data_IF_257577999377
#
_entry.id   IF_257577999377
#
_cell.length_a   1.000
_cell.length_b   1.000
_cell.length_c   1.000
_cell.angle_alpha   90.00
_cell.angle_beta   90.00
_cell.angle_gamma   90.00
#
_symmetry.space_group_name_H-M   'P 1'
#
loop_
_entity.id
_entity.type
_entity.pdbx_description
1 polymer ?
#
# COMPACT_ATOMS: atom_id res chain seq x y z
N UNK A 1 8.02 27.89 -14.69
CA UNK A 1 6.65 28.48 -14.35
C UNK A 1 6.11 27.14 -13.09
N UNK A 2 5.27 27.31 -12.65
CA UNK A 2 4.76 26.70 -11.53
C UNK A 2 4.71 25.14 -12.54
N UNK A 3 5.16 23.84 -12.02
CA UNK A 3 4.31 22.38 -12.34
C UNK A 3 2.35 22.86 -12.36
N UNK A 4 1.89 21.99 -12.89
CA UNK A 4 0.14 21.37 -12.88
C UNK A 4 0.72 19.77 -12.63
N UNK A 5 0.38 19.27 -11.45
CA UNK A 5 -0.11 17.90 -11.08
C UNK A 5 -1.31 17.65 -11.08
N UNK A 6 -1.36 16.31 -12.02
CA UNK A 6 -2.47 15.49 -11.83
C UNK A 6 -2.53 14.58 -11.14
N UNK A 7 -3.20 14.49 -9.53
CA UNK A 7 -3.14 12.92 -8.74
C UNK A 7 -4.42 12.49 -8.89
N UNK A 8 -4.22 11.13 -9.46
CA UNK A 8 -5.51 10.28 -9.67
C UNK A 8 -5.34 9.30 -8.33
N UNK A 9 -6.78 9.40 -8.02
CA UNK A 9 -7.62 8.90 -6.76
C UNK A 9 -7.64 9.27 -5.44
N UNK A 10 -8.54 8.89 -4.72
CA UNK A 10 -9.12 9.78 -3.64
C UNK A 10 -9.12 9.05 -2.49
N UNK A 11 -8.04 8.11 -1.89
CA UNK A 11 -7.58 7.53 -1.09
C UNK A 11 -6.93 7.87 0.46
N UNK A 12 -7.04 7.31 1.18
CA UNK A 12 -5.63 7.37 2.57
C UNK A 12 -4.50 7.80 1.68
N UNK A 13 -3.84 7.13 1.05
CA UNK A 13 -2.63 6.89 -0.02
C UNK A 13 -2.30 8.42 -0.91
N UNK A 14 -3.53 8.91 -1.67
CA UNK A 14 -3.67 9.51 -2.65
C UNK A 14 -3.73 11.48 -1.70
N UNK A 15 -4.36 11.50 -0.39
CA UNK A 15 -4.43 12.23 0.30
C UNK A 15 -3.10 12.55 1.26
N UNK A 16 -2.15 11.26 0.73
CA UNK A 16 -0.89 11.47 1.73
C UNK A 16 -0.27 12.21 0.82
N UNK A 17 -0.10 11.67 -0.70
CA UNK A 17 0.52 12.10 -1.95
C UNK A 17 0.02 13.69 -1.80
N UNK A 18 -1.31 14.47 -1.76
CA UNK A 18 -1.83 15.44 -1.91
C UNK A 18 -0.62 16.77 -0.95
N UNK A 19 -0.68 16.22 0.20
CA UNK A 19 -0.58 16.91 1.32
C UNK A 19 1.29 16.77 1.03
N UNK A 20 1.85 15.48 0.47
CA UNK A 20 3.19 16.17 0.05
C UNK A 20 3.45 17.10 -1.19
N UNK A 21 2.67 17.16 -1.85
CA UNK A 21 2.90 18.28 -3.10
C UNK A 21 2.34 19.85 -3.31
N UNK A 22 1.07 19.87 -2.48
CA UNK A 22 -0.14 20.95 -2.25
C UNK A 22 1.05 22.38 -1.75
N UNK A 23 2.15 22.30 -1.86
CA UNK A 23 2.82 23.65 -1.02
C UNK A 23 3.86 23.71 -2.38
N UNK A 24 4.11 22.55 -3.02
CA UNK A 24 5.76 23.04 -4.46
C UNK A 24 4.92 22.96 -5.70
N UNK A 25 3.55 22.87 -5.95
CA UNK A 25 2.73 22.73 -7.27
C UNK A 25 1.51 23.43 -7.01
N UNK A 26 0.77 23.78 -8.25
CA UNK A 26 -0.60 23.63 -8.83
C UNK A 26 -1.39 22.22 -8.84
N UNK A 27 -1.94 21.73 -7.62
CA UNK A 27 -2.14 20.41 -7.52
C UNK A 27 -3.91 20.25 -7.93
N UNK A 28 -4.34 19.44 -9.02
CA UNK A 28 -5.09 18.92 -9.47
C UNK A 28 -5.61 17.80 -8.82
N UNK A 29 -6.87 16.95 -8.86
CA UNK A 29 -6.83 15.64 -8.69
C UNK A 29 -8.07 14.91 -9.39
N UNK A 30 -7.94 14.20 -9.48
CA UNK A 30 -9.27 13.42 -9.79
C UNK A 30 -9.59 11.59 -9.47
N UNK A 31 -11.07 11.47 -8.78
CA UNK A 31 -11.39 10.67 -8.16
C UNK A 31 -12.46 9.88 -8.44
N UNK A 32 -12.99 8.78 -8.06
CA UNK A 32 -14.68 8.25 -7.85
C UNK A 32 -15.31 9.19 -7.17
N UNK A 33 -14.67 9.42 -6.17
CA UNK A 33 -15.48 10.44 -4.41
C UNK A 33 -14.22 11.38 -4.66
N UNK A 34 -15.23 12.56 -3.66
CA UNK A 34 -14.81 13.70 -3.23
C UNK A 34 -14.11 13.46 -2.01
N UNK A 35 -12.79 13.27 -1.65
CA UNK A 35 -12.23 13.55 -0.98
C UNK A 35 -11.91 14.37 -0.01
N UNK A 36 -12.06 14.87 1.04
CA UNK A 36 -12.60 16.45 1.56
C UNK A 36 -11.20 16.76 2.03
N UNK A 37 -10.14 15.88 2.24
CA UNK A 37 -8.71 16.08 2.49
C UNK A 37 -7.84 16.52 1.22
N UNK A 38 -8.22 15.78 0.51
CA UNK A 38 -7.20 16.07 -0.81
C UNK A 38 -8.03 17.25 -1.70
N UNK A 39 -9.70 17.48 -1.39
CA UNK A 39 -10.38 18.99 -1.70
C UNK A 39 -9.75 20.28 -1.25
N UNK A 40 -9.26 20.14 -0.25
CA UNK A 40 -8.91 21.26 1.23
C UNK A 40 -7.41 21.51 0.67
N UNK A 41 -6.54 20.88 0.01
CA UNK A 41 -5.15 21.00 -0.30
C UNK A 41 -5.31 21.10 -1.95
N UNK A 42 -5.65 20.73 -2.54
CA UNK A 42 -5.94 20.73 -4.54
C UNK A 42 -6.44 21.85 -4.63
N UNK A 43 -5.96 22.88 -6.06
CA UNK A 43 -6.44 23.67 -6.68
C UNK A 43 -7.76 23.12 -7.43
N UNK A 44 -7.95 22.16 -7.57
CA UNK A 44 -9.27 21.63 -8.18
C UNK A 44 -9.43 19.99 -7.66
N UNK A 45 -10.82 19.70 -7.96
CA UNK A 45 -10.85 17.83 -7.75
C UNK A 45 -12.35 18.26 -8.44
N UNK A 46 -11.91 16.57 -10.07
CA UNK A 46 -12.84 16.37 -10.18
C UNK A 46 -13.02 15.20 -10.23
N UNK A 47 -14.91 14.69 -9.94
CA UNK A 47 -15.45 13.40 -9.74
C UNK A 47 -15.31 12.81 -11.22
N UNK A 48 -14.63 11.82 -11.57
CA UNK A 48 -15.00 11.10 -12.83
C UNK A 48 -14.34 9.24 -12.33
N UNK A 49 -14.52 8.08 -13.56
CA UNK A 49 -14.22 7.09 -13.42
C UNK A 49 -12.62 7.06 -13.80
N UNK A 50 -11.67 7.01 -12.57
CA UNK A 50 -10.06 6.70 -12.52
C UNK A 50 -9.40 5.31 -13.74
N UNK A 51 -10.46 4.24 -13.96
CA UNK A 51 -10.58 3.32 -14.89
C UNK A 51 -10.67 3.84 -16.25
N UNK A 52 -11.66 5.13 -16.70
CA UNK A 52 -11.47 5.54 -17.81
C UNK A 52 -10.26 6.20 -18.49
N UNK A 53 -9.36 5.73 -18.97
CA UNK A 53 -7.78 6.95 -19.59
C UNK A 53 -8.46 7.51 -20.63
N UNK A 54 -9.81 7.66 -21.02
CA UNK A 54 -10.27 8.74 -21.92
C UNK A 54 -10.63 10.08 -21.03
N UNK A 55 -11.67 9.78 -19.79
CA UNK A 55 -11.84 10.79 -18.99
C UNK A 55 -10.66 11.42 -18.33
N UNK A 56 -9.44 10.75 -18.00
CA UNK A 56 -8.83 10.95 -17.19
C UNK A 56 -7.73 12.22 -18.09
N UNK A 57 -7.60 11.46 -19.27
CA UNK A 57 -6.76 12.27 -20.18
C UNK A 57 -7.48 13.72 -20.28
N UNK A 58 -8.43 13.91 -20.64
CA UNK A 58 -9.41 14.81 -21.17
C UNK A 58 -9.25 15.88 -20.27
N UNK A 59 -9.70 15.34 -18.50
CA UNK A 59 -9.11 16.68 -17.44
C UNK A 59 -7.97 16.80 -17.62
N UNK A 60 -6.65 15.90 -17.52
CA UNK A 60 -5.70 16.26 -17.74
C UNK A 60 -5.09 17.65 -18.64
N UNK A 61 -5.53 17.58 -19.64
CA UNK A 61 -5.85 18.80 -21.21
C UNK A 61 -6.28 19.55 -20.61
N UNK A 62 -7.58 19.62 -20.17
CA UNK A 62 -8.36 20.67 -19.56
C UNK A 62 -7.53 21.65 -18.72
N UNK A 63 -6.97 21.11 -17.30
CA UNK A 63 -6.51 21.92 -16.49
C UNK A 63 -4.70 22.10 -16.59
N UNK A 64 -4.56 21.48 -18.01
CA UNK A 64 -2.96 21.73 -18.82
C UNK A 64 -2.23 21.20 -17.63
N UNK A 65 -2.16 20.07 -17.35
CA UNK A 65 -1.23 19.06 -16.89
C UNK A 65 0.03 18.54 -17.33
N UNK A 66 1.32 19.11 -16.17
CA UNK A 66 2.53 18.79 -16.72
C UNK A 66 3.02 17.58 -16.56
N UNK A 67 2.07 17.05 -15.07
CA UNK A 67 2.85 15.80 -14.76
C UNK A 67 1.78 14.82 -14.00
N UNK A 68 1.45 13.60 -14.10
CA UNK A 68 0.70 12.91 -13.42
C UNK A 68 1.48 12.13 -12.66
N UNK A 69 0.30 11.18 -11.44
CA UNK A 69 0.69 10.56 -10.44
C UNK A 69 -0.17 9.59 -10.12
N UNK A 70 -0.31 8.60 -10.35
CA UNK A 70 -1.02 7.39 -9.99
C UNK A 70 -1.16 6.68 -9.16
N UNK A 71 -2.61 6.94 -7.82
CA UNK A 71 -2.37 6.27 -6.73
C UNK A 71 -3.42 5.01 -7.05
N UNK A 72 -4.25 4.37 -7.33
CA UNK A 72 -5.07 3.18 -7.76
C UNK A 72 -4.23 2.22 -8.63
N UNK A 73 -4.19 1.12 -8.54
CA UNK A 73 -3.98 0.39 -9.03
C UNK A 73 -4.48 -0.45 -10.55
N UNK A 74 -5.59 -0.15 -10.13
CA UNK A 74 -6.98 -0.36 -11.13
C UNK A 74 -6.95 0.73 -12.60
N UNK A 75 -6.29 1.84 -12.25
CA UNK A 75 -6.05 3.17 -13.12
C UNK A 75 -4.86 2.66 -14.01
N UNK A 76 -3.54 1.71 -13.27
CA UNK A 76 -2.79 1.68 -13.95
C UNK A 76 -3.11 0.60 -14.72
N UNK A 77 -3.55 -0.57 -14.43
CA UNK A 77 -4.05 -1.71 -15.08
C UNK A 77 -5.04 -1.20 -16.31
N UNK A 78 -5.41 -0.42 -16.66
CA UNK A 78 -6.33 -0.16 -17.24
C UNK A 78 -6.28 1.56 -18.07
N UNK A 79 -4.23 1.26 -18.19
CA UNK A 79 -3.65 1.90 -19.00
C UNK A 79 -3.63 3.28 -18.58
N UNK A 80 -4.20 4.29 -17.72
CA UNK A 80 -4.72 5.66 -17.72
C UNK A 80 -2.70 5.84 -17.66
N UNK A 81 -1.70 5.24 -17.31
CA UNK A 81 -0.30 5.50 -17.50
C UNK A 81 -0.13 6.12 -18.74
N UNK A 82 -0.08 4.87 -20.36
CA UNK A 82 -0.23 4.59 -21.33
C UNK A 82 -0.97 6.22 -22.10
N UNK A 83 -1.77 6.22 -21.90
CA UNK A 83 -3.05 7.20 -22.00
C UNK A 83 -2.47 8.91 -22.26
N UNK A 84 -1.97 8.97 -20.80
CA UNK A 84 -1.84 10.32 -20.19
C UNK A 84 -0.40 10.78 -21.09
N UNK A 85 0.69 9.66 -21.27
CA UNK A 85 1.78 9.62 -22.01
C UNK A 85 1.81 10.32 -23.12
N UNK A 86 0.75 9.41 -24.12
CA UNK A 86 0.13 9.24 -25.19
C UNK A 86 0.14 11.02 -25.50
N UNK A 87 -0.32 11.65 -24.91
CA UNK A 87 -0.68 13.29 -24.73
C UNK A 87 0.62 14.00 -24.66
N UNK A 88 1.15 13.45 -24.22
CA UNK A 88 2.63 14.36 -23.69
C UNK A 88 2.33 14.93 -22.56
N UNK A 89 1.80 14.38 -21.25
CA UNK A 89 1.64 14.29 -19.64
C UNK A 89 2.72 13.26 -19.52
N UNK A 90 3.72 13.54 -18.86
CA UNK A 90 4.66 12.43 -17.90
C UNK A 90 3.89 11.97 -16.92
N UNK A 91 4.12 10.93 -16.68
CA UNK A 91 3.72 10.50 -15.42
C UNK A 91 4.14 9.21 -14.44
N UNK A 92 4.35 9.50 -12.99
CA UNK A 92 5.15 8.96 -12.63
C UNK A 92 4.23 7.60 -11.83
N UNK A 93 3.73 6.77 -12.56
CA UNK A 93 3.15 5.52 -12.49
C UNK A 93 3.68 4.41 -14.19
N UNK A 94 3.98 3.20 -13.69
CA UNK A 94 4.45 2.13 -14.73
C UNK A 94 3.15 2.44 -15.43
N UNK A 95 3.47 1.77 -16.84
CA UNK A 95 2.56 1.50 -17.80
C UNK A 95 1.72 0.28 -17.34
N UNK A 96 0.69 0.17 -18.12
CA UNK A 96 -0.18 -1.10 -17.95
C UNK A 96 0.69 -2.51 -18.24
N UNK A 97 1.68 -2.77 -18.92
CA UNK A 97 2.58 -3.76 -18.73
C UNK A 97 3.10 -4.00 -18.17
N UNK A 98 3.61 -3.05 -17.38
CA UNK A 98 4.47 -2.86 -16.49
C UNK A 98 4.17 -3.11 -15.11
N UNK A 99 2.92 -2.69 -14.66
CA UNK A 99 2.17 -2.76 -13.78
C UNK A 99 1.58 -4.29 -13.03
N UNK A 100 2.11 -5.14 -14.33
CA UNK A 100 1.42 -6.51 -14.13
C UNK A 100 2.42 -7.22 -13.08
N UNK A 101 3.33 -6.50 -12.75
CA UNK A 101 4.19 -6.67 -11.37
C UNK A 101 2.95 -7.28 -10.28
N UNK A 102 2.07 -6.05 -10.27
CA UNK A 102 1.05 -6.23 -9.37
C UNK A 102 -0.13 -6.98 -9.54
N UNK A 103 -0.58 -6.77 -10.98
CA UNK A 103 -2.16 -7.18 -11.48
C UNK A 103 -2.28 -8.46 -11.92
N UNK A 104 -0.97 -8.79 -12.17
CA UNK A 104 -1.08 -10.62 -12.30
C UNK A 104 -0.06 -11.54 -11.47
N UNK A 105 -0.64 -12.03 -10.45
CA UNK A 105 0.36 -12.68 -9.92
C UNK A 105 1.38 -14.13 -10.07
N UNK A 106 0.58 -14.68 -11.71
CA UNK A 106 1.51 -15.71 -12.02
C UNK A 106 2.33 -14.75 -12.80
N UNK A 107 2.11 -13.80 -13.55
CA UNK A 107 3.30 -13.07 -14.00
C UNK A 107 4.42 -12.79 -13.06
N UNK A 108 4.25 -12.67 -11.89
CA UNK A 108 4.89 -12.10 -10.64
C UNK A 108 5.83 -12.77 -10.68
N UNK A 109 5.08 -14.05 -10.53
CA UNK A 109 6.16 -15.49 -9.84
C UNK A 109 6.92 -15.97 -11.07
N UNK A 110 6.30 -15.39 -12.00
CA UNK A 110 7.05 -16.52 -13.34
C UNK A 110 8.07 -15.17 -13.74
N UNK A 111 7.96 -13.88 -13.71
CA UNK A 111 9.01 -12.71 -13.61
C UNK A 111 10.03 -13.51 -12.50
N UNK A 112 9.66 -13.68 -11.38
CA UNK A 112 10.80 -13.88 -10.47
C UNK A 112 11.83 -15.09 -10.78
N UNK A 113 10.88 -16.22 -11.38
CA UNK A 113 11.64 -17.44 -11.07
C UNK A 113 12.72 -17.10 -12.70
N UNK A 114 12.38 -16.76 -13.75
CA UNK A 114 12.86 -16.35 -15.10
C UNK A 114 13.79 -15.07 -14.68
N UNK A 115 14.22 -14.65 -14.11
CA UNK A 115 15.05 -13.25 -13.74
C UNK A 115 16.45 -13.67 -12.53
N UNK A 116 16.12 -14.83 -11.74
CA UNK A 116 16.75 -15.26 -11.04
C UNK A 116 16.94 -14.42 -9.35
N UNK A 117 15.58 -13.64 -8.97
CA UNK A 117 14.95 -12.87 -8.74
C UNK A 117 15.16 -13.41 -6.96
N UNK A 118 15.58 -13.23 -5.88
CA UNK A 118 15.84 -13.53 -4.88
C UNK A 118 14.72 -13.99 -4.00
N UNK A 119 14.64 -14.83 -2.67
CA UNK A 119 13.29 -14.58 -2.14
C UNK A 119 11.89 -14.89 -2.59
N UNK A 120 12.20 -15.62 -3.70
CA UNK A 120 10.99 -16.37 -4.51
C UNK A 120 10.33 -17.34 -3.87
N UNK A 121 9.11 -17.33 -3.37
CA UNK A 121 8.45 -18.91 -2.54
C UNK A 121 8.15 -19.86 -3.26
N UNK A 122 8.15 -21.00 -3.09
CA UNK A 122 8.02 -22.24 -4.05
C UNK A 122 6.54 -21.91 -4.64
N UNK A 123 6.27 -22.15 -5.59
CA UNK A 123 5.15 -21.64 -5.96
C UNK A 123 4.34 -23.28 -7.09
N UNK A 124 3.15 -22.96 -7.48
CA UNK A 124 2.59 -23.68 -8.96
C UNK A 124 1.03 -22.76 -9.29
N UNK A 125 0.97 -23.05 -10.64
CA UNK A 125 0.05 -22.16 -11.27
C UNK A 125 -1.03 -23.46 -11.34
N UNK A 126 -2.34 -23.10 -11.53
CA UNK A 126 -2.92 -24.11 -11.72
C UNK A 126 -4.57 -23.05 -12.86
N UNK A 127 -5.03 -23.64 -13.92
CA UNK A 127 -6.44 -23.67 -14.32
C UNK A 127 -7.38 -24.44 -14.38
N UNK A 128 -6.70 -25.79 -13.70
CA UNK A 128 -7.76 -26.75 -12.93
C UNK A 128 -7.85 -26.62 -11.56
N UNK A 129 -8.94 -26.91 -11.18
CA UNK A 129 -9.36 -26.97 -10.01
C UNK A 129 -8.97 -28.19 -8.86
N UNK A 130 -9.25 -29.29 -9.69
CA UNK A 130 -8.89 -30.44 -9.22
C UNK A 130 -7.06 -30.78 -8.95
N UNK A 131 -6.64 -30.53 -10.36
CA UNK A 131 -5.60 -30.57 -10.09
C UNK A 131 -4.65 -30.03 -9.06
N UNK A 132 -5.08 -28.27 -8.67
CA UNK A 132 -4.79 -27.59 -7.73
C UNK A 132 -4.94 -28.53 -6.33
N UNK A 133 -6.56 -28.93 -5.84
CA UNK A 133 -6.86 -29.28 -4.86
C UNK A 133 -5.93 -30.94 -4.59
N UNK A 134 -4.89 -31.75 -5.65
CA UNK A 134 -4.63 -32.72 -5.61
C UNK A 134 -3.10 -32.26 -5.21
N UNK A 135 -2.85 -30.86 -5.79
CA UNK A 135 -1.37 -29.97 -5.29
C UNK A 135 -1.24 -30.19 -3.98
N UNK A 136 -2.21 -29.48 -3.52
CA UNK A 136 -2.68 -29.26 -1.86
C UNK A 136 -1.99 -31.12 -1.42
N UNK A 137 -2.91 -31.77 -1.36
CA UNK A 137 -2.80 -33.10 -0.75
C UNK A 137 -1.22 -33.73 -0.93
N UNK A 138 -0.71 -33.23 -1.88
CA UNK A 138 0.97 -33.75 -2.04
C UNK A 138 2.27 -32.84 -1.60
N UNK A 139 1.71 -31.78 -1.73
CA UNK A 139 2.75 -30.70 -0.79
C UNK A 139 3.07 -30.89 0.65
N UNK A 140 4.37 -31.01 0.61
CA UNK A 140 4.64 -31.11 2.32
C UNK A 140 4.63 -29.88 2.96
N UNK A 141 3.86 -29.68 3.74
CA UNK A 141 3.45 -28.06 4.46
C UNK A 141 2.23 -27.55 4.41
N UNK A 142 2.22 -26.13 4.73
CA UNK A 142 1.07 -25.35 3.93
C UNK A 142 1.21 -24.72 3.32
N UNK A 143 0.12 -24.13 2.58
CA UNK A 143 0.07 -22.97 1.14
C UNK A 143 -0.62 -22.14 1.27
N UNK A 144 -0.20 -20.79 0.58
CA UNK A 144 -1.38 -19.50 0.42
C UNK A 144 -1.91 -19.83 -0.90
N UNK A 145 -3.25 -19.74 -0.96
CA UNK A 145 -4.00 -19.94 -2.18
C UNK A 145 -4.39 -18.25 -2.56
N UNK A 146 -3.96 -18.43 -3.46
CA UNK A 146 -3.88 -16.94 -4.12
C UNK A 146 -4.65 -17.20 -5.53
N UNK A 147 -5.81 -16.04 -5.81
CA UNK A 147 -6.41 -15.77 -7.27
C UNK A 147 -5.37 -15.26 -7.95
N UNK A 148 -5.11 -15.16 -9.46
CA UNK A 148 -3.93 -15.03 -10.04
C UNK A 148 -4.26 -13.19 -10.42
N UNK A 149 -5.31 -12.88 -10.38
CA UNK A 149 -6.00 -11.34 -10.58
C UNK A 149 -6.30 -10.41 -9.07
N UNK A 150 -6.12 -9.25 -9.42
CA UNK A 150 -6.15 -8.01 -8.57
C UNK A 150 -7.66 -8.89 -7.78
N UNK A 151 -7.14 -8.68 -6.00
CA UNK A 151 -8.72 -8.90 -4.99
C UNK A 151 -8.36 -8.17 -4.17
N UNK A 152 -7.36 -6.99 -4.20
CA UNK A 152 -7.14 -6.23 -3.16
C UNK A 152 -6.91 -7.11 -1.82
N UNK A 153 -5.66 -8.08 -2.05
CA UNK A 153 -5.65 -9.14 -0.67
C UNK A 153 -7.03 -9.99 -0.19
N UNK A 154 -8.41 -9.79 -0.51
CA UNK A 154 -9.01 -10.08 0.33
C UNK A 154 -9.66 -11.34 -0.57
N UNK A 155 -8.92 -11.87 -1.55
CA UNK A 155 -8.98 -12.98 -2.21
C UNK A 155 -7.73 -14.46 -1.89
N UNK A 156 -7.18 -14.06 -0.99
CA UNK A 156 -6.31 -14.58 -0.46
C UNK A 156 -6.48 -15.89 1.08
N UNK A 157 -5.87 -17.08 0.68
CA UNK A 157 -6.52 -18.02 2.12
C UNK A 157 -5.12 -18.37 1.81
N UNK A 158 -4.81 -18.38 3.39
CA UNK A 158 -3.45 -19.10 3.86
C UNK A 158 -3.71 -20.43 4.75
N UNK A 159 -3.45 -21.83 4.66
CA UNK A 159 -3.59 -23.12 4.98
C UNK A 159 -3.07 -23.39 6.29
N UNK A 160 -3.60 -23.56 7.20
CA UNK A 160 -3.40 -23.92 8.54
C UNK A 160 -2.70 -22.68 9.59
N UNK A 161 -3.45 -21.12 8.87
CA UNK A 161 -3.82 -20.21 9.77
C UNK A 161 -4.93 -19.85 9.58
N UNK A 162 -5.57 -19.12 8.45
CA UNK A 162 -6.94 -18.74 8.37
C UNK A 162 -8.17 -20.18 7.75
N UNK A 163 -7.51 -20.65 7.16
CA UNK A 163 -8.42 -21.92 6.75
C UNK A 163 -7.95 -23.34 6.71
N UNK A 164 -8.53 -24.01 7.12
CA UNK A 164 -8.40 -25.61 6.53
C UNK A 164 -8.56 -26.01 5.58
N UNK A 165 -7.27 -27.36 5.20
CA UNK A 165 -6.99 -27.71 4.22
C UNK A 165 -8.37 -28.28 3.18
N UNK A 166 -9.25 -28.32 3.71
CA UNK A 166 -10.65 -29.00 3.46
C UNK A 166 -11.63 -27.33 2.20
N UNK A 167 -11.63 -26.42 3.66
CA UNK A 167 -12.18 -24.96 2.61
C UNK A 167 -11.29 -24.20 1.60
N UNK A 168 -9.96 -24.60 1.99
CA UNK A 168 -9.05 -24.18 0.72
C UNK A 168 -9.69 -24.72 -0.58
N UNK A 169 -9.47 -26.27 -0.68
CA UNK A 169 -10.09 -26.67 -1.70
C UNK A 169 -11.86 -26.35 -2.11
N UNK A 170 -12.40 -26.31 -0.87
CA UNK A 170 -14.13 -25.60 -1.41
C UNK A 170 -13.81 -24.28 -1.99
N UNK A 171 -12.87 -23.47 -1.64
CA UNK A 171 -12.75 -21.98 -1.87
C UNK A 171 -12.24 -22.25 -3.65
N UNK A 172 -11.25 -23.10 -3.78
CA UNK A 172 -10.99 -23.10 -5.28
C UNK A 172 -11.90 -23.82 -6.30
N UNK A 173 -12.50 -24.84 -5.38
CA UNK A 173 -13.66 -25.22 -6.54
C UNK A 173 -15.28 -24.23 -6.85
N UNK A 174 -14.96 -23.47 -5.68
CA UNK A 174 -16.03 -22.47 -6.18
C UNK A 174 -15.76 -21.34 -6.43
N UNK A 175 -14.64 -21.36 -6.93
CA UNK A 175 -13.48 -20.08 -7.34
C UNK A 175 -14.38 -19.38 -8.72
N UNK A 176 -14.82 -18.30 -9.46
CA UNK A 176 -14.59 -17.90 -10.55
C UNK A 176 -13.64 -17.47 -11.09
N UNK A 177 -12.37 -17.83 -10.62
CA UNK A 177 -11.30 -17.03 -11.28
C UNK A 177 -10.74 -18.55 -11.99
N UNK A 178 -10.31 -17.81 -13.16
CA UNK A 178 -9.34 -18.63 -14.18
C UNK A 178 -8.03 -19.33 -14.11
N UNK A 179 -7.61 -18.66 -13.14
CA UNK A 179 -6.18 -19.09 -12.47
C UNK A 179 -5.61 -19.29 -11.10
N UNK A 180 -4.97 -20.15 -10.66
CA UNK A 180 -5.29 -20.17 -8.71
C UNK A 180 -3.65 -20.30 -9.24
N UNK A 181 -3.19 -19.46 -8.10
CA UNK A 181 -1.74 -19.71 -7.80
C UNK A 181 -1.48 -20.07 -6.46
N UNK A 182 -0.97 -21.40 -5.88
CA UNK A 182 -0.48 -22.09 -4.65
C UNK A 182 0.80 -21.70 -4.67
N UNK A 183 1.07 -20.98 -3.13
CA UNK A 183 2.49 -20.50 -2.86
C UNK A 183 3.15 -21.45 -1.48
N UNK A 184 3.96 -21.97 -1.33
CA UNK A 184 4.56 -22.33 0.25
C UNK A 184 3.91 -21.26 0.99
N UNK A 185 3.68 -21.33 2.13
CA UNK A 185 3.48 -20.59 3.71
C UNK A 185 4.33 -20.12 4.20
N UNK A 186 4.66 -18.79 4.06
CA UNK A 186 5.55 -18.60 4.74
C UNK A 186 5.34 -18.02 5.93
N UNK A 187 6.55 -18.12 6.94
CA UNK A 187 6.02 -17.83 8.59
C UNK A 187 7.62 -16.95 8.93
N UNK A 188 7.14 -16.09 9.76
CA UNK A 188 7.78 -14.94 9.66
C UNK A 188 7.30 -13.05 10.21
N UNK A 189 7.89 -12.66 9.94
CA UNK A 189 7.47 -11.01 10.28
C UNK A 189 7.52 -10.59 8.96
N UNK A 190 5.80 -9.69 8.77
CA UNK A 190 5.87 -9.05 7.86
C UNK A 190 6.57 -7.35 7.44
N UNK A 191 6.64 -6.94 6.36
CA UNK A 191 7.61 -5.82 6.53
C UNK A 191 7.50 -5.55 4.64
N UNK A 192 7.44 -3.95 4.47
CA UNK A 192 7.20 -3.12 3.36
C UNK A 192 8.67 -2.76 3.37
N UNK A 193 9.37 -2.58 2.09
CA UNK A 193 10.05 -1.66 1.37
C UNK A 193 9.49 -1.13 0.67
N UNK A 194 9.50 0.42 -0.05
CA UNK A 194 8.72 1.28 -1.04
C UNK A 194 10.17 1.77 -1.75
N UNK A 195 10.11 1.86 -3.13
CA UNK A 195 11.27 2.26 -4.27
C UNK A 195 10.54 3.31 -4.83
N UNK A 196 11.12 4.78 -5.14
CA UNK A 196 10.75 5.08 -5.79
C UNK A 196 11.84 5.14 -6.93
N UNK A 197 11.23 4.75 -8.53
CA UNK A 197 11.97 4.40 -9.57
C UNK A 197 11.99 5.20 -10.92
N UNK A 198 12.85 5.75 -11.35
CA UNK A 198 12.55 6.16 -12.83
C UNK A 198 14.47 6.17 -13.24
N UNK A 199 14.12 6.37 -14.67
CA UNK A 199 15.80 6.50 -15.39
C UNK A 199 16.64 5.89 -14.82
N UNK A 200 16.61 4.95 -14.59
CA UNK A 200 17.18 3.52 -14.00
C UNK A 200 18.23 3.54 -12.37
N UNK A 201 17.52 4.98 -11.79
CA UNK A 201 17.59 5.36 -10.70
C UNK A 201 16.53 4.63 -9.31
N UNK A 202 17.13 3.81 -8.50
CA UNK A 202 15.87 3.54 -7.09
C UNK A 202 16.67 3.93 -5.76
N UNK A 203 15.17 4.75 -5.39
CA UNK A 203 15.37 5.19 -4.14
C UNK A 203 14.66 4.69 -2.89
N UNK A 204 15.08 3.79 -1.94
CA UNK A 204 14.13 3.19 -1.21
C UNK A 204 13.61 4.21 0.11
N UNK A 205 12.79 3.60 0.31
CA UNK A 205 11.48 3.92 1.95
C UNK A 205 11.79 3.45 3.21
N UNK A 206 12.30 3.93 4.16
CA UNK A 206 12.32 3.18 5.87
C UNK A 206 11.38 2.17 5.49
N UNK A 207 11.81 0.67 6.27
CA UNK A 207 11.05 0.03 5.87
C UNK A 207 9.51 0.39 6.80
N UNK A 208 8.64 -0.31 6.58
CA UNK A 208 6.94 -0.45 7.59
C UNK A 208 6.26 -1.25 7.71
N UNK A 209 6.06 -1.72 8.66
CA UNK A 209 5.12 -2.83 9.34
C UNK A 209 3.44 -2.87 8.90
N UNK A 210 2.94 -3.37 8.05
CA UNK A 210 1.30 -3.07 8.03
C UNK A 210 0.52 -3.88 9.25
N UNK A 211 -0.08 -3.99 9.29
CA UNK A 211 -1.10 -4.99 9.72
C UNK A 211 -2.47 -5.02 9.25
N UNK A 212 -2.72 -6.21 8.40
CA UNK A 212 -3.49 -6.42 7.43
C UNK A 212 -4.95 -7.48 8.16
N UNK A 213 -4.94 -7.92 9.54
CA UNK A 213 -5.70 -8.62 10.33
C UNK A 213 -6.36 -7.44 10.58
N UNK A 214 -7.80 -7.69 11.04
CA UNK A 214 -9.12 -6.78 11.22
C UNK A 214 -9.22 -6.22 12.32
N UNK A 215 -8.55 -7.33 13.72
CA UNK A 215 -8.87 -7.34 14.55
C UNK A 215 -7.34 -6.88 15.32
N UNK A 216 -7.34 -6.63 17.06
CA UNK A 216 -6.31 -6.60 17.95
C UNK A 216 -5.31 -8.07 17.88
N UNK A 217 -4.48 -8.17 18.06
CA UNK A 217 -3.43 -9.22 18.02
C UNK A 217 -3.38 -10.08 17.42
N UNK A 218 -3.66 -9.60 16.16
CA UNK A 218 -3.58 -10.52 14.35
C UNK A 218 -4.80 -11.16 14.45
N UNK A 219 -5.76 -11.54 14.45
CA UNK A 219 -6.99 -11.90 15.05
C UNK A 219 -7.82 -11.03 13.23
N UNK A 220 -8.96 -12.29 13.27
CA UNK A 220 -9.89 -12.20 12.17
C UNK A 220 -9.42 -12.15 10.52
N UNK A 221 -10.30 -11.41 9.79
CA UNK A 221 -10.05 -11.70 8.15
C UNK A 221 -9.05 -10.66 7.38
N UNK A 222 -8.41 -10.58 6.79
CA UNK A 222 -7.44 -9.92 6.33
C UNK A 222 -8.63 -9.06 5.67
N UNK A 223 -7.49 -7.55 5.72
CA UNK A 223 -8.44 -6.66 4.96
C UNK A 223 -7.26 -5.66 4.39
N UNK A 224 -7.40 -4.26 3.93
CA UNK A 224 -6.36 -3.53 3.25
C UNK A 224 -5.16 -2.33 4.21
N UNK A 225 -5.16 -2.95 5.00
CA UNK A 225 -4.22 -2.67 6.04
C UNK A 225 -5.13 -1.92 7.32
N UNK A 226 -5.04 -2.25 8.70
CA UNK A 226 -5.66 -1.48 9.66
C UNK A 226 -4.86 -0.07 10.41
N UNK A 227 -3.46 -0.42 10.04
CA UNK A 227 -2.57 0.82 10.29
C UNK A 227 -1.17 0.19 10.23
N UNK A 228 -0.29 0.85 10.62
CA UNK A 228 1.35 0.49 10.61
C UNK A 228 2.02 1.29 11.62
N UNK A 229 3.26 1.05 11.39
CA UNK A 229 4.32 1.70 12.17
C UNK A 229 5.70 1.67 11.08
N UNK A 230 6.72 2.76 11.02
CA UNK A 230 7.80 2.83 10.72
C UNK A 230 8.40 3.25 12.20
N UNK A 231 10.23 3.00 12.01
CA UNK A 231 11.12 3.00 13.09
C UNK A 231 11.79 4.74 12.31
N UNK A 232 12.32 5.67 13.59
CA UNK A 232 13.40 6.61 13.67
C UNK A 232 14.42 6.27 12.34
N UNK A 233 14.99 4.79 12.34
CA UNK A 233 15.71 4.21 11.47
C UNK A 233 15.05 3.60 10.12
N UNK A 234 15.74 3.50 9.21
CA UNK A 234 15.62 2.78 8.38
C UNK A 234 14.67 1.43 8.29
N UNK A 235 15.36 0.42 9.42
CA UNK A 235 15.44 -0.76 9.69
C UNK A 235 14.06 -0.46 10.55
N UNK A 236 13.33 -1.15 11.14
CA UNK A 236 12.36 -1.65 12.09
C UNK A 236 12.62 -2.40 13.03
N UNK A 237 12.06 -2.66 14.31
CA UNK A 237 12.95 -2.86 15.48
C UNK A 237 13.42 -4.11 15.81
N UNK A 238 12.34 -4.97 15.07
CA UNK A 238 12.59 -6.80 14.82
C UNK A 238 13.85 -7.32 13.88
N UNK A 239 14.29 -6.33 13.01
CA UNK A 239 14.97 -6.59 11.82
C UNK A 239 16.20 -5.59 12.00
N UNK A 240 17.86 -6.43 11.53
CA UNK A 240 19.52 -5.86 11.46
C UNK A 240 19.60 -5.13 10.29
N UNK A 241 19.99 -4.62 9.66
CA UNK A 241 20.69 -3.62 8.66
C UNK A 241 20.93 -4.28 7.46
N UNK A 242 21.16 -5.61 7.62
CA UNK A 242 21.33 -6.23 6.29
C UNK A 242 20.25 -7.07 6.34
N UNK A 243 19.02 -7.67 6.98
CA UNK A 243 18.17 -7.80 6.54
C UNK A 243 17.15 -6.92 5.43
N UNK A 244 17.07 -5.62 6.08
CA UNK A 244 17.08 -4.16 5.52
C UNK A 244 17.90 -4.45 4.05
N UNK A 245 19.08 -4.27 3.93
CA UNK A 245 19.70 -4.15 2.48
C UNK A 245 19.07 -5.51 1.95
N UNK A 246 18.87 -6.64 1.98
CA UNK A 246 18.66 -8.19 1.38
C UNK A 246 17.77 -7.63 0.78
N UNK A 247 16.17 -6.78 1.66
CA UNK A 247 15.17 -6.49 1.04
C UNK A 247 15.77 -5.11 -0.30
N UNK A 248 16.53 -4.31 -0.12
CA UNK A 248 16.43 -3.45 -0.98
C UNK A 248 17.57 -4.23 -1.83
N UNK A 249 18.04 -5.11 -2.06
CA UNK A 249 18.72 -5.93 -2.98
C UNK A 249 17.66 -6.85 -4.45
N UNK A 250 16.60 -6.83 -3.15
CA UNK A 250 15.62 -7.67 -4.54
C UNK A 250 14.33 -6.91 -4.98
N UNK A 251 14.44 -5.44 -4.09
CA UNK A 251 13.91 -4.35 -4.92
C UNK A 251 15.13 -3.83 -6.24
N UNK A 252 16.11 -3.80 -5.85
CA UNK A 252 17.09 -3.39 -7.18
C UNK A 252 17.31 -4.22 -8.37
N UNK A 253 17.42 -5.46 -7.84
CA UNK A 253 17.29 -6.62 -8.81
C UNK A 253 15.78 -6.98 -9.69
N UNK A 254 15.03 -6.84 -8.90
CA UNK A 254 13.22 -6.47 -9.73
C UNK A 254 13.47 -5.67 -10.65
N UNK A 255 13.74 -4.04 -10.22
CA UNK A 255 13.73 -3.15 -11.03
C UNK A 255 14.89 -2.88 -12.17
N UNK A 256 15.72 -3.65 -12.27
CA UNK A 256 16.77 -3.92 -13.50
C UNK A 256 16.44 -5.01 -14.18
N UNK A 257 15.30 -5.53 -13.93
CA UNK A 257 14.90 -6.85 -14.63
C UNK A 257 13.19 -6.28 -15.64
N UNK A 258 13.06 -5.04 -14.86
CA UNK A 258 11.53 -4.87 -15.39
C UNK A 258 11.95 -3.65 -16.17
N UNK A 259 11.84 -3.49 -17.73
CA UNK A 259 11.84 -2.63 -18.47
C UNK A 259 11.47 -1.26 -18.42
N UNK A 260 12.27 0.03 -18.49
CA UNK A 260 11.52 0.99 -18.56
C UNK A 260 10.42 1.56 -17.62
N UNK A 261 10.74 0.99 -15.63
CA UNK A 261 9.88 1.11 -14.89
C UNK A 261 9.97 2.81 -14.40
N UNK A 262 9.24 3.50 -14.54
CA UNK A 262 8.87 4.80 -14.20
C UNK A 262 7.78 4.74 -12.56
N UNK A 263 7.46 5.18 -11.62
CA UNK A 263 6.57 4.91 -10.85
C UNK A 263 7.58 4.43 -9.53
N UNK A 264 6.38 4.18 -8.41
CA UNK A 264 6.76 3.35 -7.09
C UNK A 264 6.78 1.92 -7.18
N UNK A 265 7.34 0.98 -7.03
CA UNK A 265 7.64 -0.31 -6.48
C UNK A 265 7.57 -0.49 -5.20
N UNK A 266 6.44 -1.25 -4.90
CA UNK A 266 6.75 -1.74 -2.97
C UNK A 266 6.89 -3.10 -3.33
N UNK A 267 7.96 -3.44 -2.55
CA UNK A 267 8.05 -4.86 -2.09
C UNK A 267 7.57 -5.37 -0.93
N UNK A 268 6.65 -5.94 -0.30
CA UNK A 268 5.81 -6.98 0.78
C UNK A 268 7.07 -7.94 0.34
N UNK A 269 7.75 -8.18 1.79
CA UNK A 269 8.55 -9.11 2.13
C UNK A 269 7.94 -9.56 3.22
N UNK A 270 8.49 -11.19 3.85
CA UNK A 270 8.30 -11.66 5.24
C UNK A 270 9.63 -12.18 6.00
N UNK A 271 9.95 -11.23 6.58
CA UNK A 271 11.31 -11.67 7.64
C UNK A 271 10.93 -13.18 8.08
N UNK A 272 11.98 -14.17 7.66
CA UNK A 272 11.83 -15.66 7.90
C UNK A 272 12.91 -16.03 8.68
N UNK A 273 12.95 -17.19 9.59
CA UNK A 273 14.11 -17.86 9.98
C UNK A 273 15.56 -18.06 8.79
N UNK A 274 15.04 -18.01 7.40
CA UNK A 274 15.98 -18.54 6.85
C UNK A 274 16.18 -17.11 5.71
N UNK A 275 15.97 -15.70 6.55
CA UNK A 275 16.37 -14.45 5.66
C UNK A 275 14.83 -13.83 5.09
N UNK A 276 15.11 -13.17 4.39
CA UNK A 276 14.38 -12.25 3.65
C UNK A 276 13.25 -13.01 1.98
N UNK A 277 11.59 -12.58 2.33
CA UNK A 277 11.36 -13.77 1.57
C UNK A 277 10.06 -12.96 0.61
N UNK A 278 9.70 -12.87 -0.73
CA UNK A 278 8.82 -12.33 -1.35
C UNK A 278 7.28 -12.30 -0.95
N UNK A 279 6.69 -11.41 -0.40
CA UNK A 279 5.35 -11.77 -0.43
C UNK A 279 4.28 -11.35 -1.38
N UNK A 280 4.42 -10.13 -1.85
CA UNK A 280 4.26 -10.00 -3.24
C UNK A 280 4.81 -8.15 -3.63
N UNK A 281 4.78 -7.69 -5.06
CA UNK A 281 5.70 -6.85 -5.36
C UNK A 281 4.15 -6.03 -5.59
N UNK A 282 3.83 -4.49 -5.59
CA UNK A 282 3.19 -3.65 -6.04
C UNK A 282 3.53 -2.50 -6.50
N UNK A 283 2.69 -1.91 -7.93
CA UNK A 283 3.08 -1.39 -8.64
C UNK A 283 2.63 0.38 -8.49
N UNK A 284 3.03 0.85 -6.78
CA UNK A 284 2.51 2.06 -6.78
C UNK A 284 2.57 2.01 -5.16
N UNK A 285 2.52 3.21 -4.52
CA UNK A 285 2.26 3.93 -3.22
C UNK A 285 1.52 2.17 -2.16
N UNK A 286 2.04 2.19 -1.20
CA UNK A 286 1.46 1.14 -0.39
C UNK A 286 0.38 2.22 0.62
N UNK A 287 -0.86 1.51 1.17
CA UNK A 287 -1.81 1.91 1.87
C UNK A 287 -2.14 1.27 2.86
N UNK A 288 -2.03 1.70 4.26
CA UNK A 288 -1.32 2.89 4.87
C UNK A 288 0.20 3.30 4.79
N UNK A 289 1.24 2.50 4.20
CA UNK A 289 2.57 2.69 4.06
C UNK A 289 2.83 4.11 3.65
N UNK A 290 2.36 4.85 2.52
CA UNK A 290 2.48 6.48 2.09
C UNK A 290 2.30 7.37 3.27
N UNK A 291 1.36 7.25 4.37
CA UNK A 291 0.96 7.72 5.35
C UNK A 291 2.14 8.01 6.45
N UNK A 292 3.38 6.68 6.21
CA UNK A 292 4.34 6.70 7.43
C UNK A 292 5.23 7.33 6.71
N UNK A 293 5.34 6.87 5.11
CA UNK A 293 7.24 7.20 4.62
C UNK A 293 6.85 9.08 4.25
N UNK A 294 4.92 9.48 3.83
CA UNK A 294 5.54 10.74 3.11
C UNK A 294 6.05 11.98 3.89
N UNK A 295 4.89 11.81 5.13
CA UNK A 295 5.32 13.04 6.35
C UNK A 295 6.66 13.11 7.12
N UNK A 296 7.71 12.28 6.76
CA UNK A 296 8.62 11.79 7.24
C UNK A 296 9.81 12.51 5.95
N UNK A 297 9.49 12.04 4.83
CA UNK A 297 10.08 12.21 4.17
C UNK A 297 10.31 13.65 3.84
N UNK A 298 11.88 14.53 4.01
CA UNK A 298 12.65 15.70 3.71
C UNK A 298 12.90 16.67 2.05
N UNK A 299 12.65 15.26 1.69
CA UNK A 299 13.17 15.55 -0.48
C UNK A 299 11.82 15.65 -0.58
N UNK A 300 11.54 16.91 -1.09
CA UNK A 300 10.36 17.44 -2.01
C UNK A 300 9.77 16.11 -3.08
N UNK A 301 9.13 15.72 -2.96
CA UNK A 301 8.19 14.85 -3.82
C UNK A 301 8.24 15.57 -5.49
N UNK A 302 7.70 16.80 -5.21
CA UNK A 302 7.47 17.19 -6.65
C UNK A 302 9.20 17.52 -7.32
N UNK A 303 10.37 17.60 -6.84
CA UNK A 303 11.57 16.97 -7.45
C UNK A 303 11.84 15.74 -8.05
N UNK A 304 11.59 15.23 -7.36
CA UNK A 304 11.26 13.66 -7.88
C UNK A 304 10.28 12.96 -8.95
N UNK A 305 9.65 13.48 -8.98
CA UNK A 305 8.37 13.61 -10.32
C UNK A 305 8.97 14.38 -11.71
N UNK A 306 9.85 15.42 -11.05
CA UNK A 306 10.46 16.93 -11.92
C UNK A 306 11.86 15.57 -12.92
N UNK A 307 12.52 15.17 -11.81
CA UNK A 307 13.95 14.50 -12.37
C UNK A 307 13.39 13.35 -12.90
N UNK A 308 12.07 12.50 -12.96
CA UNK A 308 11.52 11.05 -13.09
C UNK A 308 11.39 12.07 -15.33
N UNK A 309 11.21 12.86 -14.97
CA UNK A 309 10.47 13.60 -16.23
C UNK A 309 11.22 14.21 -17.12
N UNK A 310 12.23 14.67 -16.86
CA UNK A 310 13.48 15.23 -17.31
C UNK A 310 14.75 14.75 -17.67
N UNK A 311 14.64 13.33 -17.46
CA UNK A 311 15.70 12.00 -17.81
C UNK A 311 16.49 11.98 -16.81
N UNK A 312 16.72 12.77 -16.02
CA UNK A 312 17.62 12.77 -15.26
C UNK A 312 17.66 11.43 -14.11
N UNK A 313 18.97 11.63 -13.32
CA UNK A 313 18.85 10.39 -11.67
C UNK A 313 17.76 11.26 -10.69
N UNK A 314 17.03 10.38 -10.31
CA UNK A 314 16.11 10.18 -9.29
C UNK A 314 17.25 11.31 -8.27
N UNK A 315 16.14 12.55 -7.26
CA UNK A 315 17.28 12.73 -6.22
C UNK A 315 17.68 11.56 -5.01
N UNK A 316 18.53 11.53 -4.36
CA UNK A 316 18.96 11.28 -2.92
C UNK A 316 17.62 11.20 -2.06
N UNK A 317 17.02 10.19 -1.36
CA UNK A 317 15.27 10.53 -0.96
C UNK A 317 16.59 10.53 1.07
N UNK A 318 16.12 11.75 1.58
CA UNK A 318 15.93 11.88 3.18
C UNK A 318 14.78 12.27 3.68
N UNK A 319 14.96 11.36 4.55
CA UNK A 319 14.08 11.24 6.10
C UNK A 319 14.63 12.00 7.32
N UNK A 320 13.35 12.65 7.52
CA UNK A 320 13.35 13.21 9.13
C UNK A 320 13.89 11.60 10.08
N UNK A 321 14.52 12.09 11.32
CA UNK A 321 14.78 11.05 11.94
C UNK A 321 13.41 10.61 13.26
N UNK A 322 12.98 10.42 12.50
CA UNK A 322 11.08 10.41 13.32
C UNK A 322 10.92 9.17 12.79
N UNK A 323 9.85 8.62 14.05
CA UNK A 323 9.23 7.40 13.68
C UNK A 323 7.35 7.70 13.40
N UNK A 324 6.85 7.18 12.76
CA UNK A 324 5.32 7.06 12.90
C UNK A 324 4.67 6.16 13.35
N UNK A 325 3.34 6.40 13.37
CA UNK A 325 2.27 4.96 13.95
C UNK A 325 0.95 5.74 13.24
N UNK A 326 0.44 5.00 12.29
CA UNK A 326 -1.11 4.92 11.33
C UNK A 326 -1.77 3.87 12.01
N UNK A 327 -3.02 4.59 12.27
CA UNK A 327 -4.31 3.90 12.79
C UNK A 327 -5.36 4.07 12.16
N UNK A 328 -6.53 3.21 11.60
CA UNK A 328 -6.98 3.22 10.30
C UNK A 328 -7.99 3.02 11.15
N UNK A 329 -9.42 4.05 11.26
CA UNK A 329 -10.80 3.77 11.71
C UNK A 329 -11.56 3.61 10.76
N UNK A 330 -12.06 2.02 10.64
CA UNK A 330 -13.33 1.59 10.01
C UNK A 330 -14.30 1.31 10.40
N UNK A 331 -15.47 1.72 9.55
CA UNK A 331 -16.80 1.71 10.21
C UNK A 331 -16.93 -0.15 11.04
N UNK A 332 -18.04 -0.24 11.96
CA UNK A 332 -18.53 -1.10 12.50
C UNK A 332 -19.00 -2.04 11.49
N UNK A 333 -18.25 -3.83 11.68
CA UNK A 333 -18.68 -4.96 10.75
C UNK A 333 -17.52 -4.98 9.86
N UNK A 334 -16.72 -4.13 9.19
CA UNK A 334 -15.51 -4.13 8.84
C UNK A 334 -14.80 -5.17 9.08
N UNK A 335 -14.39 -6.00 7.52
CA UNK A 335 -14.70 -6.01 6.26
C UNK A 335 -15.48 -6.50 5.69
N UNK A 336 -16.26 -7.36 6.31
CA UNK A 336 -17.29 -8.33 5.99
C UNK A 336 -18.70 -7.92 5.76
N UNK A 337 -19.21 -6.97 6.99
CA UNK A 337 -20.62 -6.74 6.92
C UNK A 337 -20.35 -5.19 7.53
N UNK A 338 -19.55 -3.87 6.92
CA UNK A 338 -19.52 -2.56 7.14
C UNK A 338 -20.53 -1.84 7.37
N UNK A 339 -21.11 -1.48 8.21
CA UNK A 339 -22.37 -0.41 8.88
C UNK A 339 -21.84 1.28 7.95
N UNK A 340 -22.44 1.32 6.86
CA UNK A 340 -21.59 2.92 6.35
C UNK A 340 -23.01 4.06 6.91
N UNK A 341 -22.87 4.95 6.78
CA UNK A 341 -23.31 5.84 7.39
C UNK A 341 -23.06 6.95 8.60
N UNK A 342 -22.06 6.70 8.98
CA UNK A 342 -22.12 7.17 10.47
C UNK A 342 -21.33 8.64 10.28
N UNK A 343 -21.95 9.52 11.00
CA UNK A 343 -20.97 11.10 10.34
C UNK A 343 -19.92 11.16 11.35
N UNK A 344 -18.77 11.47 11.05
CA UNK A 344 -16.97 12.04 11.33
C UNK A 344 -17.31 13.36 12.04
N UNK A 345 -17.00 13.73 13.13
CA UNK A 345 -16.39 14.90 13.44
C UNK A 345 -14.94 14.98 13.49
N UNK A 346 -14.48 14.76 12.64
CA UNK A 346 -12.56 15.10 12.34
C UNK A 346 -12.30 16.29 12.24
N UNK A 347 -12.71 17.80 12.51
CA UNK A 347 -11.91 18.78 13.09
C UNK A 347 -11.30 19.00 13.85
N UNK A 348 -11.74 17.69 15.33
CA UNK A 348 -11.10 18.06 16.58
C UNK A 348 -9.79 17.59 16.27
N UNK A 349 -9.24 17.10 15.48
CA UNK A 349 -7.56 16.36 14.89
C UNK A 349 -6.90 17.57 15.07
N UNK A 350 -7.29 18.77 14.43
CA UNK A 350 -6.72 20.12 14.31
C UNK A 350 -6.07 20.40 15.96
N UNK A 351 -6.66 20.21 17.18
CA UNK A 351 -6.27 20.55 18.26
C UNK A 351 -5.29 19.54 18.74
N UNK A 352 -4.91 18.63 17.99
CA UNK A 352 -3.85 17.68 18.26
C UNK A 352 -2.33 17.93 17.48
N UNK A 353 -1.34 17.41 17.80
CA UNK A 353 -0.32 16.73 17.38
C UNK A 353 -0.28 15.60 15.98
N UNK A 354 -1.43 15.12 16.02
CA UNK A 354 -1.42 13.72 14.97
C UNK A 354 -1.85 14.57 13.40
N UNK A 355 -1.73 13.73 12.76
CA UNK A 355 -1.90 14.13 10.96
C UNK A 355 -3.31 13.26 10.56
N UNK A 356 -4.36 13.67 10.54
CA UNK A 356 -5.84 12.95 9.38
C UNK A 356 -5.47 12.66 7.96
N UNK A 357 -5.70 11.61 7.52
CA UNK A 357 -5.91 11.33 6.06
C UNK A 357 -7.52 10.68 5.88
N UNK A 358 -7.94 11.68 5.48
CA UNK A 358 -9.23 10.88 5.03
C UNK A 358 -9.03 9.65 3.67
N UNK A 359 -10.05 8.87 3.99
CA UNK A 359 -9.62 8.27 2.68
C UNK A 359 -10.99 7.57 2.01
N UNK A 360 -12.22 6.25 2.29
CA UNK A 360 -13.20 6.26 1.66
C UNK A 360 -14.49 6.88 2.58
N UNK A 361 -14.67 8.44 2.57
CA UNK A 361 -15.56 9.11 3.05
C UNK A 361 -16.68 9.61 1.96
N UNK A 362 -17.68 10.00 2.44
CA UNK A 362 -18.67 10.34 1.37
C UNK A 362 -19.14 11.69 2.43
N UNK A 363 -18.75 12.78 1.88
CA UNK A 363 -18.60 14.13 2.04
C UNK A 363 -19.79 14.70 1.35
N UNK A 364 -20.85 15.30 2.78
CA UNK A 364 -22.46 15.92 2.33
C UNK A 364 -22.17 17.49 2.84
N UNK A 365 -23.19 18.27 2.22
CA UNK A 365 -23.43 19.34 2.79
C UNK A 365 -23.20 19.52 4.78
N UNK A 366 -23.56 18.40 5.27
CA UNK A 366 -24.06 18.68 6.56
C UNK A 366 -23.21 17.84 7.14
N UNK A 367 -22.24 17.11 6.73
CA UNK A 367 -20.82 16.57 7.24
C UNK A 367 -20.29 15.51 6.14
N UNK A 368 -19.21 14.73 6.76
CA UNK A 368 -18.37 13.84 6.42
C UNK A 368 -18.87 12.19 6.94
N UNK A 369 -19.25 11.36 6.14
CA UNK A 369 -19.86 9.95 6.75
C UNK A 369 -19.00 9.09 6.36
N UNK A 370 -19.22 7.84 6.92
CA UNK A 370 -18.18 6.72 6.42
C UNK A 370 -19.24 6.07 5.61
N UNK A 371 -17.83 5.09 4.33
CA UNK A 371 -18.52 4.51 3.69
C UNK A 371 -18.81 2.80 3.95
N UNK A 372 -18.15 1.62 3.19
CA UNK A 372 -18.34 0.77 3.13
C UNK A 372 -16.98 0.04 3.41
N UNK A 373 -16.11 0.82 3.78
CA UNK A 373 -14.91 0.76 3.49
C UNK A 373 -13.94 1.27 4.83
N UNK A 374 -12.48 1.95 4.67
CA UNK A 374 -11.49 2.46 5.66
C UNK A 374 -12.27 3.67 5.48
N UNK A 375 -12.23 4.62 6.45
CA UNK A 375 -12.99 5.85 6.46
C UNK A 375 -11.60 7.19 6.60
N UNK A 376 -10.93 6.74 7.60
CA UNK A 376 -9.69 8.17 7.54
C UNK A 376 -8.65 7.28 8.47
N UNK A 377 -7.29 7.95 8.62
CA UNK A 377 -5.93 7.39 9.38
C UNK A 377 -6.08 8.44 10.08
N UNK A 378 -5.58 8.04 11.47
CA UNK A 378 -4.54 9.22 12.55
C UNK A 378 -3.40 8.75 12.17
N UNK A 379 -2.15 9.61 12.15
CA UNK A 379 -0.95 9.26 11.87
C UNK A 379 -0.41 9.92 13.40
N UNK A 380 0.72 9.54 14.38
CA UNK A 380 1.15 10.20 15.11
C UNK A 380 2.82 10.27 14.30
N UNK A 381 3.76 10.97 14.65
CA UNK A 381 5.25 11.59 14.48
C UNK A 381 5.91 11.89 15.40
N UNK A 382 6.87 11.03 15.83
CA UNK A 382 7.39 11.48 16.92
C UNK A 382 9.04 11.23 16.70
N UNK A 383 9.99 11.16 17.91
CA UNK A 383 11.14 10.82 18.13
C UNK A 383 11.21 8.96 17.93
N UNK A 384 10.38 8.66 18.71
CA UNK A 384 10.20 7.33 19.29
C UNK A 384 8.90 6.85 18.56
N UNK A 385 8.70 5.13 18.42
CA UNK A 385 7.40 4.68 18.27
C UNK A 385 6.30 4.58 19.08
N UNK A 386 6.37 4.88 20.54
CA UNK A 386 5.81 5.17 21.85
C UNK A 386 5.12 6.25 21.81
N UNK A 387 6.02 7.28 21.47
CA UNK A 387 5.36 8.92 21.11
C UNK A 387 4.48 9.10 20.17
N UNK A 388 4.98 8.13 19.04
CA UNK A 388 3.94 8.59 17.73
C UNK A 388 2.92 7.67 18.18
N UNK A 389 2.64 6.65 18.52
CA UNK A 389 1.84 6.07 18.94
C UNK A 389 0.65 6.45 19.77
N UNK A 390 0.67 7.24 20.98
CA UNK A 390 0.96 8.36 21.82
C UNK A 390 -0.23 9.31 21.03
N UNK A 391 0.59 10.33 20.07
CA UNK A 391 0.06 11.09 19.67
C UNK A 391 -0.97 10.64 18.42
N UNK A 392 -0.64 9.40 17.84
CA UNK A 392 -2.30 8.77 16.97
C UNK A 392 -3.44 9.04 17.71
N UNK A 393 -3.22 8.25 19.15
CA UNK A 393 -4.57 7.93 20.21
C UNK A 393 -4.84 9.13 20.62
N UNK A 394 -4.35 10.23 20.73
CA UNK A 394 -4.58 11.57 20.96
C UNK A 394 -5.93 11.99 20.11
N UNK A 395 -4.89 11.79 18.55
CA UNK A 395 -5.96 12.33 17.90
C UNK A 395 -7.22 11.79 17.87
N UNK A 396 -6.89 10.34 17.74
CA UNK A 396 -8.23 9.30 17.48
C UNK A 396 -9.19 9.63 19.13
N UNK A 397 -8.82 9.37 20.57
CA UNK A 397 -9.67 10.24 21.24
C UNK A 397 -10.02 11.68 20.65
N UNK A 398 -9.67 12.51 20.29
CA UNK A 398 -10.56 14.01 19.84
C UNK A 398 -11.44 13.77 18.75
N UNK A 399 -11.25 12.86 17.77
CA UNK A 399 -12.30 12.60 16.82
C UNK A 399 -13.54 11.92 17.33
N UNK A 400 -12.91 11.00 18.31
CA UNK A 400 -14.20 9.82 19.09
C UNK A 400 -14.41 8.80 17.58
N UNK A 401 -14.49 8.22 18.63
CA UNK A 401 -14.82 6.26 17.96
C UNK A 401 -16.63 5.70 17.70
N UNK A 402 -17.30 7.03 17.98
CA UNK A 402 -18.15 6.72 17.72
C UNK A 402 -19.00 5.97 16.36
N UNK A 403 -19.24 4.39 16.10
CA UNK A 403 -19.62 3.64 14.59
C UNK A 403 -18.16 3.40 14.32
N UNK A 404 -17.02 3.53 14.39
CA UNK A 404 -15.87 3.00 13.66
C UNK A 404 -15.29 2.34 14.75
N UNK A 405 -14.68 1.43 14.28
CA UNK A 405 -13.40 0.56 15.52
C UNK A 405 -11.80 0.57 14.91
N UNK A 406 -11.07 0.80 15.46
CA UNK A 406 -9.51 0.89 15.19
C UNK A 406 -8.77 -0.24 15.79
N UNK A 407 -7.81 -0.60 15.61
CA UNK A 407 -6.79 -1.32 16.00
C UNK A 407 -5.94 -0.18 17.02
N UNK A 408 -6.13 -0.21 18.39
CA UNK A 408 -5.20 0.45 19.66
C UNK A 408 -4.07 -0.23 19.46
N UNK A 409 -3.47 -1.81 19.34
CA UNK A 409 -2.55 -2.70 19.57
C UNK A 409 -1.33 -2.19 18.76
N UNK A 410 -1.42 -1.35 17.53
CA UNK A 410 -0.77 -0.91 16.58
C UNK A 410 0.02 -0.20 16.90
N UNK A 411 1.73 -0.11 17.08
CA UNK A 411 2.40 0.48 17.40
C UNK A 411 2.93 0.59 19.09
N UNK A 412 1.98 -0.57 19.75
CA UNK A 412 2.20 -0.50 21.54
C UNK A 412 3.31 -1.24 21.71
N UNK A 413 4.05 -0.71 22.48
CA UNK A 413 5.31 -1.57 22.92
C UNK A 413 5.03 -3.14 23.20
N UNK A 414 3.61 -3.44 23.33
CA UNK A 414 3.39 -4.79 23.66
C UNK A 414 3.49 -5.77 22.10
N UNK A 415 2.72 -5.32 21.50
CA UNK A 415 2.89 -5.36 19.76
C UNK A 415 4.53 -5.85 19.52
N UNK A 416 5.02 -4.34 19.53
CA UNK A 416 6.67 -4.49 18.90
C UNK A 416 7.32 -6.02 19.93
N UNK A 417 7.35 -6.36 21.13
CA UNK A 417 7.95 -7.27 21.68
C UNK A 417 7.72 -8.55 21.82
N UNK A 418 5.91 -8.57 21.06
CA UNK A 418 5.72 -9.67 20.11
C UNK A 418 6.35 -10.26 19.20
N UNK A 419 6.81 -9.15 18.44
CA UNK A 419 7.31 -9.31 17.15
C UNK A 419 8.66 -9.88 17.09
N UNK A 420 9.47 -9.34 18.43
CA UNK A 420 10.52 -9.73 18.53
C UNK A 420 10.99 -11.32 18.97
N UNK A 421 10.03 -11.21 20.26
CA UNK A 421 9.51 -13.04 20.60
C UNK A 421 9.44 -13.69 19.46
N UNK A 422 8.84 -13.68 18.64
CA UNK A 422 8.49 -14.21 17.29
C UNK A 422 9.23 -14.53 16.53
N UNK A 423 10.06 -13.65 16.13
CA UNK A 423 10.90 -13.75 15.28
C UNK A 423 12.98 -14.92 16.04
N UNK A 424 12.83 -14.32 17.14
CA UNK A 424 13.68 -14.72 18.05
C UNK A 424 13.19 -16.56 18.25
N UNK A 425 12.08 -16.69 18.30
CA UNK A 425 11.76 -18.04 18.62
C UNK A 425 11.76 -18.85 16.96
N UNK A 426 11.74 -18.23 15.46
CA UNK A 426 11.71 -18.83 14.58
C UNK A 426 13.39 -19.54 14.54
N UNK A 427 14.16 -18.53 15.06
CA UNK A 427 15.52 -18.95 14.97
C UNK A 427 16.34 -19.73 15.62
N UNK A 428 15.47 -19.91 16.76
CA UNK A 428 16.12 -21.29 17.70
C UNK A 428 16.15 -22.45 17.27
#
# INVERSE_FOLDING_TARGET
MSETVLLVGGGGREHAIARALADDCTLYACATNRNPGIAGLADGVETLETTDPDAVTAYAEDIGATLAIIGPEAALQAGVTDALEAEGVATFGPSADAARIETDKEFQRRFMDRNDIPGCPEYAVFEDSEAACEYIDEFDGDLAVKPAGLTGGKGVRVIGDQVTVEEAKDYIRDSEHDRIVLEERLVGEEFTVQALVANGSVRVTPAVQDHKRAYEGDEGPNTGGMGSYSAASLELPFMDESEYMDAVDIIEQTVAALDDYTGVLYGQFMLTADGVRVVEFNARFGDPEAMNTLPVMTTPLLDVLVAAREGDQLPRLSFASQATVCKYAVPEGYPTDPAAGTKIDADAVDETDALLFYASVDAREDGIYTTTSRAFAVVGVADTIAEAESIAEDGLAAIGEEGVRVRHDIGTEALLAKRDEHLASLRE
#
